data_IF_439761166021
#
_entry.id   IF_439761166021
#
_cell.length_a   1.000
_cell.length_b   1.000
_cell.length_c   1.000
_cell.angle_alpha   90.00
_cell.angle_beta   90.00
_cell.angle_gamma   90.00
#
_symmetry.space_group_name_H-M   'P 1'
#
loop_
_entity.id
_entity.type
_entity.pdbx_description
1 polymer ?
#
# COMPACT_ATOMS: atom_id res chain seq x y z
N UNK A 1 -1.86 49.06 34.01
CA UNK A 1 -1.59 47.58 34.49
C UNK A 1 -2.91 46.87 33.88
N UNK A 2 -3.69 47.27 33.03
CA UNK A 2 -4.88 46.72 32.61
C UNK A 2 -5.09 46.35 30.75
N UNK A 3 -3.47 47.35 30.48
CA UNK A 3 -3.06 46.80 29.13
C UNK A 3 -2.45 45.70 29.02
N UNK A 4 -1.45 45.56 29.73
CA UNK A 4 -0.41 44.33 29.95
C UNK A 4 -1.21 42.98 30.08
N UNK A 5 -2.12 43.23 31.02
CA UNK A 5 -3.06 41.74 31.28
C UNK A 5 -4.01 41.71 29.94
N UNK A 6 -4.40 42.58 29.22
CA UNK A 6 -4.91 41.54 27.81
C UNK A 6 -4.03 41.65 26.89
N UNK A 7 -3.16 42.39 26.62
CA UNK A 7 -1.94 42.13 25.68
C UNK A 7 -1.69 40.32 26.23
N UNK A 8 -1.25 39.99 27.59
CA UNK A 8 -0.98 38.79 27.54
C UNK A 8 -2.34 37.48 27.68
N UNK A 9 -3.21 38.30 27.87
CA UNK A 9 -4.46 37.08 27.65
C UNK A 9 -4.70 37.07 25.92
N UNK A 10 -4.32 38.04 24.97
CA UNK A 10 -4.58 38.08 23.83
C UNK A 10 -3.28 36.90 23.27
N UNK A 11 -2.24 37.00 24.23
CA UNK A 11 -1.23 36.41 23.14
C UNK A 11 -1.21 34.74 23.68
N UNK A 12 -2.03 34.49 24.80
CA UNK A 12 -2.01 32.89 25.51
C UNK A 12 -3.52 32.26 24.82
N UNK A 13 -4.27 33.12 23.91
CA UNK A 13 -5.27 32.68 23.05
C UNK A 13 -4.66 32.27 22.29
N UNK A 14 -3.63 33.31 21.39
CA UNK A 14 -3.22 33.10 19.77
C UNK A 14 -2.23 31.70 20.04
N UNK A 15 -2.00 31.35 20.94
CA UNK A 15 -0.72 30.40 21.15
C UNK A 15 -1.50 29.02 21.85
N UNK A 16 -2.78 28.84 22.26
CA UNK A 16 -3.58 28.15 22.47
C UNK A 16 -4.19 27.54 21.06
N UNK A 17 -4.78 28.14 20.06
CA UNK A 17 -5.44 28.26 18.66
C UNK A 17 -4.39 27.66 17.94
N UNK A 18 -2.62 27.43 17.69
CA UNK A 18 -1.86 27.11 16.96
C UNK A 18 -1.63 25.31 17.33
N UNK A 19 -2.19 24.84 18.50
CA UNK A 19 -2.15 23.44 18.27
C UNK A 19 -3.15 22.85 18.01
N UNK A 20 -3.83 22.89 17.12
CA UNK A 20 -4.93 21.52 16.53
C UNK A 20 -4.13 20.87 15.81
N UNK A 21 -3.82 19.34 16.45
CA UNK A 21 -3.17 18.23 15.59
C UNK A 21 -3.75 18.14 14.28
N UNK A 22 -3.14 18.58 12.72
CA UNK A 22 -4.14 17.92 11.71
C UNK A 22 -3.59 16.82 11.73
N UNK A 23 -4.87 15.81 12.09
CA UNK A 23 -5.26 14.03 12.12
C UNK A 23 -5.03 13.73 10.30
N UNK A 24 -3.43 13.36 10.05
CA UNK A 24 -3.27 13.09 8.90
C UNK A 24 -3.80 11.39 9.04
N UNK A 25 -5.03 11.29 7.97
CA UNK A 25 -5.37 10.05 8.25
C UNK A 25 -4.77 8.97 7.30
N UNK A 26 -4.27 7.86 7.88
CA UNK A 26 -3.63 6.80 7.06
C UNK A 26 -5.51 5.93 6.67
N UNK A 27 -5.03 6.23 5.07
CA UNK A 27 -6.01 5.49 4.15
C UNK A 27 -5.21 4.20 3.87
N UNK A 28 -5.75 2.75 5.08
CA UNK A 28 -5.14 1.79 4.94
C UNK A 28 -6.69 0.71 5.04
N UNK A 29 -6.12 -0.68 4.36
CA UNK A 29 -6.88 -1.74 5.40
C UNK A 29 -6.72 -2.21 6.47
N UNK A 30 -7.09 -3.42 6.69
CA UNK A 30 -6.89 -4.20 7.62
C UNK A 30 -5.41 -5.25 7.10
N UNK A 31 -4.88 -5.90 8.45
CA UNK A 31 -4.07 -6.66 7.73
C UNK A 31 -4.72 -8.14 7.73
N UNK A 32 -4.36 -8.74 6.88
CA UNK A 32 -4.51 -10.52 6.66
C UNK A 32 -3.39 -10.61 6.77
N UNK A 33 -3.40 -11.77 8.22
CA UNK A 33 -2.40 -12.11 8.86
C UNK A 33 -2.40 -13.93 8.34
N UNK A 34 -1.53 -14.08 8.12
CA UNK A 34 -0.72 -15.75 7.73
C UNK A 34 0.44 -16.25 8.46
N UNK A 35 0.79 -17.17 8.39
CA UNK A 35 2.13 -17.99 8.38
C UNK A 35 3.04 -17.23 8.15
N UNK A 36 3.74 -16.26 8.65
CA UNK A 36 5.42 -15.34 8.86
C UNK A 36 4.87 -14.44 7.84
N UNK A 37 3.98 -14.22 7.69
CA UNK A 37 3.63 -13.08 6.58
C UNK A 37 2.36 -12.11 7.04
N UNK A 38 1.97 -11.00 6.57
CA UNK A 38 1.02 -10.33 6.43
C UNK A 38 0.26 -9.29 5.55
N UNK A 39 -0.75 -9.44 4.39
CA UNK A 39 -0.72 -8.53 3.37
C UNK A 39 -2.35 -7.56 3.88
N UNK A 40 -1.83 -6.25 3.47
CA UNK A 40 -2.93 -5.48 3.28
C UNK A 40 -3.10 -4.27 2.19
N UNK A 41 -3.95 -3.47 1.94
CA UNK A 41 -3.90 -2.82 1.50
C UNK A 41 -3.53 -1.02 1.71
N UNK A 42 -2.95 -0.21 0.74
CA UNK A 42 -2.72 1.13 1.80
C UNK A 42 -3.07 1.96 0.39
N UNK A 43 -3.49 3.32 0.38
CA UNK A 43 -3.69 4.56 -0.38
C UNK A 43 -3.09 5.31 0.14
N UNK A 44 -2.25 6.23 -0.89
CA UNK A 44 -0.90 7.36 -1.07
C UNK A 44 -2.49 8.36 -0.51
N UNK A 45 -3.45 8.58 -0.98
CA UNK A 45 -4.61 9.52 -1.30
C UNK A 45 -5.68 9.18 -0.26
N UNK A 46 -6.49 9.86 0.56
CA UNK A 46 -7.50 9.86 1.23
C UNK A 46 -9.30 9.51 0.70
N UNK A 47 -9.06 10.28 -0.97
CA UNK A 47 -10.20 9.94 -2.21
C UNK A 47 -9.44 10.15 -3.17
N UNK A 48 -10.45 10.18 -4.15
CA UNK A 48 -9.94 9.45 -5.56
C UNK A 48 -10.98 10.75 -6.35
N UNK A 49 -10.76 11.32 -7.24
CA UNK A 49 -11.71 11.75 -8.29
C UNK A 49 -11.22 11.98 -9.97
N UNK A 50 -10.23 10.98 -10.00
CA UNK A 50 -8.96 10.26 -11.05
C UNK A 50 -9.97 9.15 -12.06
N UNK A 51 -9.63 9.20 -13.07
CA UNK A 51 -9.83 7.74 -14.04
C UNK A 51 -9.25 7.05 -13.65
N UNK A 52 -7.69 7.25 -13.34
CA UNK A 52 -6.57 6.21 -12.57
C UNK A 52 -6.37 6.73 -10.84
N UNK A 53 -6.58 5.86 -10.51
CA UNK A 53 -6.24 5.24 -9.14
C UNK A 53 -5.19 4.13 -8.74
N UNK A 54 -3.72 4.88 -8.08
CA UNK A 54 -2.55 4.14 -7.69
C UNK A 54 -2.65 3.66 -5.77
N UNK A 55 -2.89 2.24 -5.63
CA UNK A 55 -3.12 1.95 -4.47
C UNK A 55 -2.23 1.29 -4.25
N UNK A 56 -0.65 0.37 -3.22
CA UNK A 56 -0.44 -0.30 -2.50
C UNK A 56 -1.00 -1.65 -2.39
N UNK A 57 -0.15 -2.96 -2.35
CA UNK A 57 -0.42 -4.23 -1.96
C UNK A 57 0.79 -4.24 -1.30
N UNK A 58 0.71 -4.19 0.16
CA UNK A 58 1.86 -4.02 1.02
C UNK A 58 1.89 -5.74 1.65
N UNK A 59 3.15 -6.18 1.55
CA UNK A 59 3.20 -7.13 2.19
C UNK A 59 4.64 -6.85 3.59
N UNK A 60 4.44 -7.70 4.94
CA UNK A 60 5.43 -8.08 5.86
C UNK A 60 5.47 -9.05 6.16
N UNK A 61 6.47 -9.41 6.38
CA UNK A 61 7.10 -11.24 6.31
C UNK A 61 8.20 -10.91 7.47
N UNK A 62 8.29 -12.48 8.27
CA UNK A 62 9.31 -12.40 8.91
C UNK A 62 10.29 -12.33 8.82
N UNK A 63 11.54 -11.78 9.85
CA UNK A 63 12.94 -11.75 9.10
C UNK A 63 13.32 -12.95 8.47
N UNK A 64 14.26 -13.21 6.91
CA UNK A 64 14.31 -13.46 6.28
C UNK A 64 13.72 -14.60 5.22
N UNK A 65 12.35 -14.25 5.56
CA UNK A 65 11.02 -14.56 4.39
C UNK A 65 11.34 -13.45 3.47
N UNK A 66 11.04 -14.93 2.20
CA UNK A 66 11.00 -13.91 0.67
C UNK A 66 9.46 -14.51 0.06
N UNK A 67 9.00 -13.72 -0.78
CA UNK A 67 7.90 -13.72 -1.95
C UNK A 67 8.83 -13.70 -2.88
N UNK A 68 7.87 -14.25 -4.13
CA UNK A 68 8.30 -14.00 -5.92
C UNK A 68 7.98 -12.68 -6.91
N UNK A 69 8.59 -12.62 -7.26
CA UNK A 69 8.58 -11.86 -8.27
C UNK A 69 7.92 -12.21 -9.86
N UNK A 70 7.38 -11.47 -10.95
CA UNK A 70 6.39 -12.21 -11.86
C UNK A 70 6.96 -13.56 -12.87
N UNK A 71 8.12 -13.35 -12.64
CA UNK A 71 9.25 -14.39 -13.43
C UNK A 71 10.31 -15.18 -12.01
N UNK A 72 9.76 -16.08 -11.20
CA UNK A 72 10.28 -16.73 -10.24
C UNK A 72 11.84 -16.91 -9.97
N UNK A 73 12.13 -17.08 -11.44
CA UNK A 73 13.31 -18.17 -11.67
C UNK A 73 13.40 -19.95 -12.05
N UNK A 74 14.19 -20.06 -11.19
CA UNK A 74 14.22 -21.97 -11.03
C UNK A 74 13.38 -22.69 -9.92
N UNK A 75 12.96 -21.86 -9.16
CA UNK A 75 11.43 -22.17 -7.99
C UNK A 75 10.73 -21.12 -7.55
N UNK A 76 9.69 -21.60 -7.20
CA UNK A 76 8.49 -20.50 -6.36
C UNK A 76 7.38 -20.06 -7.85
N UNK A 77 6.59 -19.67 -7.48
CA UNK A 77 5.44 -19.04 -8.56
C UNK A 77 5.34 -17.67 -7.99
N UNK A 78 4.54 -16.77 -9.01
CA UNK A 78 4.16 -15.16 -8.32
C UNK A 78 2.88 -15.20 -8.08
N UNK A 79 2.57 -14.85 -7.45
CA UNK A 79 1.13 -13.90 -6.90
C UNK A 79 0.44 -14.40 -7.70
N UNK A 80 -1.21 -14.73 -7.53
CA UNK A 80 -2.02 -14.56 -8.25
C UNK A 80 -2.94 -13.78 -7.66
N UNK A 81 -3.63 -12.40 -8.19
CA UNK A 81 -4.58 -11.96 -7.58
C UNK A 81 -6.21 -11.77 -8.47
N UNK A 82 -6.63 -12.47 -7.61
CA UNK A 82 -8.38 -11.68 -8.31
C UNK A 82 -9.09 -10.63 -7.75
N UNK A 83 -9.95 -10.23 -8.22
CA UNK A 83 -10.69 -8.64 -7.87
C UNK A 83 -11.61 -8.51 -8.04
N UNK A 84 -12.51 -9.77 -8.49
CA UNK A 84 -13.43 -10.44 -9.11
C UNK A 84 -14.87 -9.41 -8.03
N UNK A 85 -14.52 -9.32 -6.73
CA UNK A 85 -15.28 -8.80 -5.94
C UNK A 85 -15.28 -6.96 -5.33
N UNK A 86 -14.22 -6.92 -6.40
CA UNK A 86 -14.92 -5.16 -6.24
C UNK A 86 -15.35 -4.59 -7.09
N UNK A 87 -15.53 -3.04 -6.44
CA UNK A 87 -16.82 -2.29 -7.58
C UNK A 87 -15.99 -1.46 -8.38
N UNK A 88 -16.55 -0.56 -9.44
CA UNK A 88 -16.28 0.75 -9.72
C UNK A 88 -14.70 0.83 -10.49
N UNK A 89 -14.33 -0.57 -10.53
CA UNK A 89 -12.82 -0.89 -11.18
C UNK A 89 -13.56 -1.59 -12.85
N UNK A 90 -12.40 -0.92 -13.56
CA UNK A 90 -12.71 -1.50 -15.07
C UNK A 90 -11.35 -2.13 -15.58
N UNK A 91 -10.30 -2.19 -14.88
CA UNK A 91 -9.00 -3.05 -14.68
C UNK A 91 -7.73 -2.58 -13.93
N UNK A 92 -7.24 -3.87 -13.27
CA UNK A 92 -6.28 -3.37 -12.35
C UNK A 92 -5.13 -4.60 -13.25
N UNK A 93 -4.08 -3.43 -12.70
CA UNK A 93 -2.59 -3.94 -13.38
C UNK A 93 -1.27 -3.84 -11.99
N UNK A 94 -0.47 -4.75 -11.86
CA UNK A 94 0.23 -5.00 -10.95
C UNK A 94 1.49 -4.64 -11.29
N UNK A 95 1.89 -3.32 -11.05
CA UNK A 95 3.61 -2.59 -11.18
C UNK A 95 4.67 -3.53 -10.59
N UNK A 96 5.05 -4.19 -11.04
CA UNK A 96 6.57 -4.81 -10.30
C UNK A 96 7.57 -4.29 -10.00
N UNK A 97 8.21 -4.16 -8.94
CA UNK A 97 9.54 -3.89 -8.32
C UNK A 97 10.34 -4.40 -9.17
N UNK A 98 11.57 -4.24 -8.91
CA UNK A 98 12.59 -4.56 -9.55
C UNK A 98 13.22 -5.55 -8.49
N UNK A 99 13.29 -6.95 -8.74
CA UNK A 99 13.36 -8.09 -7.63
C UNK A 99 14.96 -7.94 -7.45
N UNK A 100 15.19 -8.76 -6.48
CA UNK A 100 16.45 -9.40 -5.73
C UNK A 100 17.07 -10.76 -6.21
N UNK A 101 18.13 -11.45 -6.52
CA UNK A 101 18.22 -12.81 -6.87
C UNK A 101 18.46 -13.10 -5.41
N UNK A 102 18.24 -13.96 -5.33
CA UNK A 102 18.65 -15.42 -4.14
C UNK A 102 18.75 -16.58 -4.16
N UNK A 103 18.79 -17.29 -3.12
CA UNK A 103 19.06 -18.91 -3.63
C UNK A 103 18.25 -19.21 -2.20
N UNK A 104 17.39 -20.12 -3.20
CA UNK A 104 15.89 -20.95 -1.79
C UNK A 104 16.19 -22.37 -2.14
N UNK A 105 16.36 -23.48 -1.28
CA UNK A 105 16.40 -25.02 -1.79
C UNK A 105 17.68 -25.35 -2.38
N UNK A 106 18.74 -24.86 -3.15
CA UNK A 106 19.44 -24.87 -4.40
C UNK A 106 19.37 -24.28 -5.40
N UNK A 107 17.67 -23.75 -5.27
CA UNK A 107 17.55 -22.92 -6.67
C UNK A 107 17.46 -21.49 -6.76
N UNK A 108 17.59 -21.10 -7.73
CA UNK A 108 18.28 -19.78 -8.10
C UNK A 108 16.57 -19.01 -8.27
N UNK A 109 16.08 -17.67 -7.33
CA UNK A 109 14.86 -17.26 -7.83
C UNK A 109 15.33 -15.68 -7.86
N UNK A 110 13.69 -14.87 -8.01
CA UNK A 110 14.17 -13.46 -8.20
C UNK A 110 12.52 -13.27 -7.57
N UNK A 111 12.82 -12.56 -6.30
CA UNK A 111 11.67 -12.05 -5.50
C UNK A 111 12.32 -10.91 -4.74
N UNK A 112 11.48 -10.61 -3.05
CA UNK A 112 11.54 -9.57 -2.08
C UNK A 112 11.52 -10.63 -0.62
N UNK A 113 12.68 -9.80 -0.62
CA UNK A 113 12.72 -10.16 1.11
C UNK A 113 12.51 -9.19 2.35
N UNK A 114 11.97 -9.55 3.56
CA UNK A 114 11.11 -9.45 4.15
C UNK A 114 9.65 -8.12 4.08
N UNK A 115 10.21 -6.81 3.42
CA UNK A 115 9.32 -6.33 3.29
C UNK A 115 9.03 -6.08 1.85
N UNK A 116 8.04 -5.77 0.83
CA UNK A 116 7.68 -5.06 -0.29
C UNK A 116 6.10 -3.91 -0.51
N UNK A 117 5.79 -3.32 -1.29
CA UNK A 117 4.98 -2.86 -1.95
C UNK A 117 4.76 -3.16 -3.41
N UNK A 118 3.92 -3.75 -4.01
CA UNK A 118 3.52 -4.18 -5.46
C UNK A 118 2.48 -2.70 -5.36
N UNK A 119 2.63 -1.84 -6.07
CA UNK A 119 1.85 -0.61 -6.83
C UNK A 119 0.69 -1.00 -7.53
N UNK A 120 0.01 -1.32 -7.11
CA UNK A 120 -1.28 -1.50 -8.10
C UNK A 120 -2.01 -0.19 -9.22
N UNK A 121 -2.19 -0.49 -10.29
CA UNK A 121 -2.55 0.54 -11.33
C UNK A 121 -4.22 0.35 -11.28
N UNK A 122 -5.52 1.04 -10.85
CA UNK A 122 -6.59 0.84 -11.25
C UNK A 122 -7.04 1.41 -11.98
N UNK A 123 -8.02 1.31 -12.63
CA UNK A 123 -8.78 2.28 -14.30
C UNK A 123 -10.06 2.10 -13.17
N UNK A 124 -10.40 3.52 -13.54
CA UNK A 124 -11.83 3.72 -12.65
C UNK A 124 -12.94 4.16 -13.78
N UNK A 125 -14.19 3.13 -13.49
CA UNK A 125 -15.36 3.25 -14.09
C UNK A 125 -15.77 4.58 -13.95
N UNK A 126 -16.19 5.23 -12.46
CA UNK A 126 -17.06 6.29 -12.41
C UNK A 126 -16.15 7.00 -11.54
N UNK A 127 -15.48 7.96 -11.70
CA UNK A 127 -14.73 8.64 -10.75
C UNK A 127 -15.32 9.81 -9.88
N UNK A 128 -17.06 10.22 -10.08
CA UNK A 128 -18.05 10.38 -9.27
C UNK A 128 -18.35 9.34 -8.08
N UNK A 129 -18.02 8.10 -7.92
CA UNK A 129 -18.44 7.34 -7.02
C UNK A 129 -17.31 6.65 -6.03
N UNK A 130 -17.71 5.70 -5.24
CA UNK A 130 -17.13 5.32 -4.37
C UNK A 130 -16.23 3.99 -4.68
N UNK A 131 -14.99 3.72 -4.51
CA UNK A 131 -13.91 2.33 -4.95
C UNK A 131 -13.89 1.77 -4.14
N UNK A 132 -14.31 0.37 -4.48
CA UNK A 132 -14.46 -0.47 -3.27
C UNK A 132 -13.36 -1.91 -3.86
N UNK A 133 -12.11 -2.31 -3.08
CA UNK A 133 -11.13 -3.15 -3.72
C UNK A 133 -11.03 -4.15 -2.82
N UNK A 134 -11.17 -5.14 -3.69
CA UNK A 134 -11.69 -6.17 -2.25
C UNK A 134 -10.62 -7.36 -3.20
N UNK A 135 -9.50 -7.30 -3.16
CA UNK A 135 -8.44 -9.06 -3.57
C UNK A 135 -8.42 -9.79 -2.77
N UNK A 136 -8.43 -11.30 -3.29
CA UNK A 136 -8.07 -12.50 -2.82
C UNK A 136 -6.83 -12.84 -3.44
N UNK A 137 -5.37 -12.75 -2.85
CA UNK A 137 -4.13 -12.94 -3.34
C UNK A 137 -3.21 -14.12 -2.79
N UNK A 138 -3.18 -14.76 -3.73
CA UNK A 138 -2.46 -16.60 -3.47
C UNK A 138 -1.30 -15.89 -4.16
N UNK A 139 -0.85 -16.30 -3.14
CA UNK A 139 0.98 -16.42 -3.22
C UNK A 139 2.23 -17.17 -2.18
N UNK A 140 2.97 -17.45 -2.23
CA UNK A 140 4.12 -18.20 -1.82
C UNK A 140 5.26 -17.39 -1.02
N UNK A 141 5.63 -17.56 0.19
CA UNK A 141 6.63 -17.47 0.89
C UNK A 141 7.22 -18.58 1.11
N UNK A 142 8.76 -18.51 1.37
CA UNK A 142 9.90 -19.03 1.47
C UNK A 142 10.85 -18.61 2.40
N UNK A 143 11.64 -19.58 3.37
CA UNK A 143 12.98 -19.37 4.23
C UNK A 143 13.91 -20.46 3.81
N UNK A 144 13.63 -21.51 4.75
CA UNK A 144 14.17 -22.74 4.55
C UNK A 144 13.10 -23.97 4.03
N UNK A 145 11.31 -23.73 4.36
CA UNK A 145 10.23 -24.24 3.55
C UNK A 145 10.07 -23.22 3.08
N UNK A 146 8.76 -23.52 2.18
CA UNK A 146 7.82 -23.00 1.77
C UNK A 146 6.33 -23.23 1.72
N UNK A 147 6.05 -22.10 2.25
CA UNK A 147 4.36 -21.78 2.87
C UNK A 147 3.68 -20.84 1.89
N UNK A 148 2.31 -22.01 0.85
CA UNK A 148 1.50 -21.49 0.86
C UNK A 148 0.57 -20.30 1.37
N UNK A 149 0.52 -18.83 0.81
CA UNK A 149 -0.25 -18.15 1.78
C UNK A 149 -1.52 -17.60 0.90
N UNK A 150 -2.19 -17.64 2.04
CA UNK A 150 -3.99 -16.89 1.18
C UNK A 150 -4.04 -15.57 2.06
N UNK A 151 -4.33 -14.78 1.44
CA UNK A 151 -4.67 -13.27 1.93
C UNK A 151 -6.06 -13.11 0.97
N UNK A 152 -6.56 -12.26 2.27
CA UNK A 152 -7.92 -11.42 2.04
C UNK A 152 -8.00 -10.04 2.40
N UNK A 153 -7.89 -8.94 1.48
CA UNK A 153 -7.56 -7.47 1.47
C UNK A 153 -8.78 -6.54 1.12
N UNK A 154 -9.25 -5.92 2.06
CA UNK A 154 -10.14 -4.96 1.60
C UNK A 154 -9.57 -3.57 1.70
N UNK A 155 -10.15 -2.33 0.83
CA UNK A 155 -10.01 -1.19 0.86
C UNK A 155 -11.56 -0.22 0.27
N UNK A 156 -11.89 0.72 0.94
CA UNK A 156 -12.54 1.65 0.30
C UNK A 156 -12.01 3.28 0.40
N UNK A 157 -12.08 3.74 -0.71
CA UNK A 157 -11.68 4.55 -1.24
C UNK A 157 -12.98 5.50 -1.80
N UNK A 158 -13.36 6.76 -1.30
CA UNK A 158 -14.44 7.95 -1.20
C UNK A 158 -13.74 8.52 -2.53
N UNK A 159 -15.37 8.75 -2.97
CA UNK A 159 -15.07 9.37 -4.35
C UNK A 159 -14.92 10.81 -3.76
N UNK A 160 -13.58 12.27 -4.31
CA UNK A 160 -13.58 13.01 -3.93
C UNK A 160 -12.63 14.18 -4.37
N UNK A 161 -11.84 15.12 -3.65
CA UNK A 161 -10.40 15.51 -4.09
C UNK A 161 -9.45 15.17 -3.28
N UNK A 162 -8.31 14.82 -3.97
CA UNK A 162 -7.33 14.04 -3.31
C UNK A 162 -6.67 14.46 -2.11
N UNK A 163 -6.39 14.34 -1.19
CA UNK A 163 -5.75 14.64 -0.40
C UNK A 163 -4.57 13.99 0.28
N UNK A 164 -3.75 13.82 0.58
CA UNK A 164 -2.19 13.44 1.00
C UNK A 164 -2.62 12.42 2.45
N UNK A 165 -2.35 10.97 2.53
CA UNK A 165 -2.11 9.94 3.41
C UNK A 165 -0.67 9.90 4.50
N UNK A 166 -0.85 9.25 5.36
CA UNK A 166 0.69 9.02 5.60
C UNK A 166 1.37 7.74 4.81
N UNK A 167 0.65 7.36 3.54
CA UNK A 167 1.21 5.89 2.82
C UNK A 167 1.72 6.83 2.14
N UNK A 168 2.00 8.09 1.62
CA UNK A 168 2.26 8.66 0.51
C UNK A 168 3.66 8.42 0.33
N UNK A 169 4.52 8.69 1.23
CA UNK A 169 5.92 8.74 1.21
C UNK A 169 6.29 7.20 0.89
N UNK A 170 5.80 6.49 1.63
CA UNK A 170 6.28 5.09 1.46
C UNK A 170 5.72 4.23 -0.01
N UNK A 171 4.60 4.66 -0.57
CA UNK A 171 4.05 4.81 -1.84
C UNK A 171 4.91 5.09 -3.01
N UNK A 172 5.54 6.69 -3.18
CA UNK A 172 6.59 7.19 -3.74
C UNK A 172 7.96 6.10 -3.83
N UNK A 173 8.21 5.97 -2.50
CA UNK A 173 9.36 5.01 -2.50
C UNK A 173 9.36 3.59 -3.12
N UNK A 174 7.89 3.04 -3.22
CA UNK A 174 8.14 1.93 -3.54
C UNK A 174 8.04 2.31 -5.32
N UNK A 175 7.29 2.97 -5.78
CA UNK A 175 7.75 3.51 -7.55
C UNK A 175 8.81 3.73 -7.89
N UNK A 176 9.78 4.28 -6.96
CA UNK A 176 10.82 4.70 -7.01
C UNK A 176 11.86 2.95 -7.78
N UNK A 177 11.37 2.09 -7.22
CA UNK A 177 11.77 0.62 -7.56
C UNK A 177 11.27 -0.20 -8.44
N UNK A 178 10.19 0.72 -9.49
CA UNK A 178 10.01 0.08 -11.08
C UNK A 178 11.19 0.45 -12.00
N UNK A 179 11.07 -0.68 -12.56
CA UNK A 179 11.79 -0.43 -14.10
C UNK A 179 11.20 0.17 -15.11
N UNK A 180 12.23 1.71 -15.21
CA UNK A 180 11.23 2.38 -16.35
C UNK A 180 10.39 2.96 -15.98
N UNK A 181 10.24 3.61 -14.19
CA UNK A 181 9.07 4.17 -14.38
C UNK A 181 9.68 5.79 -14.82
N UNK A 182 9.02 6.46 -15.80
CA UNK A 182 9.39 7.48 -16.33
C UNK A 182 7.95 8.45 -15.88
N UNK A 183 8.31 9.48 -14.65
CA UNK A 183 7.13 10.17 -14.49
C UNK A 183 6.78 11.17 -15.41
#
# INVERSE_FOLDING_TARGET
>A
MNILYNLLRTFIYILFVSFFPTNVIALSGDWSIGDSSKVRLISPYSQNNDKELLIGLQYEMDPGWKTYWKSPGDGGFAQNISWENSSNINNLEVLWPTPEKFQILGLTSLGYQNNVIFPLKLEITDESQDTFVNLQVNFLICKEVCIPGDARVFLEIPAGNKELTDNFFIMERSLSFLPEYNF
#
